data_IF_620821708103
#
_entry.id   IF_620821708103
#
_cell.length_a   1.000
_cell.length_b   1.000
_cell.length_c   1.000
_cell.angle_alpha   90.00
_cell.angle_beta   90.00
_cell.angle_gamma   90.00
#
_symmetry.space_group_name_H-M   'P 1'
#
loop_
_entity.id
_entity.type
_entity.pdbx_description
1 polymer ?
#
# COMPACT_ATOMS: atom_id res chain seq x y z
N UNK A 1 5.63 -21.14 -2.22
CA UNK A 1 6.07 -20.93 -3.94
C UNK A 1 7.01 -22.15 -4.00
N UNK A 2 7.18 -22.95 -5.22
CA UNK A 2 8.16 -23.78 -4.98
C UNK A 2 9.51 -23.36 -5.64
N UNK A 3 10.67 -23.87 -5.26
CA UNK A 3 12.37 -23.05 -5.56
C UNK A 3 12.33 -22.48 -6.95
N UNK A 4 11.81 -23.50 -7.90
CA UNK A 4 11.98 -23.19 -9.01
C UNK A 4 10.85 -21.84 -10.07
N UNK A 5 10.10 -21.21 -9.22
CA UNK A 5 9.50 -20.53 -9.76
C UNK A 5 9.75 -19.22 -8.88
N UNK A 6 11.18 -19.26 -8.10
CA UNK A 6 11.51 -17.88 -7.74
C UNK A 6 12.88 -17.35 -8.47
N UNK A 7 12.69 -16.54 -9.01
CA UNK A 7 13.73 -15.75 -10.34
C UNK A 7 13.61 -14.16 -10.27
N UNK A 8 15.14 -13.52 -10.56
CA UNK A 8 15.67 -12.64 -10.64
C UNK A 8 14.84 -11.16 -11.25
N UNK A 9 14.41 -9.99 -10.41
CA UNK A 9 13.49 -9.33 -11.34
C UNK A 9 11.77 -9.28 -11.13
N UNK A 10 11.68 -10.53 -10.38
CA UNK A 10 10.05 -10.61 -9.74
C UNK A 10 10.11 -10.26 -8.43
N UNK A 11 8.92 -10.14 -8.05
CA UNK A 11 7.89 -9.65 -7.12
C UNK A 11 6.97 -10.76 -6.54
N UNK A 12 7.47 -10.81 -5.66
CA UNK A 12 6.73 -11.62 -4.31
C UNK A 12 6.30 -11.29 -3.38
N UNK A 13 5.06 -11.54 -3.20
CA UNK A 13 4.07 -11.20 -1.54
C UNK A 13 4.10 -12.99 -0.82
N UNK A 14 3.81 -12.17 0.27
CA UNK A 14 3.55 -13.82 1.64
C UNK A 14 2.07 -13.43 1.82
N UNK A 15 1.20 -13.07 1.40
CA UNK A 15 -0.57 -12.85 0.58
C UNK A 15 -0.07 -11.91 1.78
N UNK A 16 0.20 -12.01 2.69
CA UNK A 16 -0.49 -10.91 3.89
C UNK A 16 0.12 -9.43 3.76
N UNK A 17 1.19 -8.80 4.12
CA UNK A 17 1.38 -7.31 4.11
C UNK A 17 2.91 -7.67 3.56
N UNK A 18 3.73 -8.21 3.75
CA UNK A 18 5.30 -8.59 2.46
C UNK A 18 5.18 -8.37 1.41
N UNK A 19 5.88 -7.30 0.68
CA UNK A 19 6.09 -7.63 -0.73
C UNK A 19 7.95 -7.58 -0.65
N UNK A 20 8.37 -8.36 -1.86
CA UNK A 20 9.86 -8.49 -2.01
C UNK A 20 10.08 -8.57 -3.18
N UNK A 21 11.45 -8.33 -4.11
CA UNK A 21 11.72 -8.16 -4.87
C UNK A 21 12.99 -8.94 -4.92
N UNK A 22 13.40 -10.08 -5.80
CA UNK A 22 14.28 -10.42 -6.12
C UNK A 22 15.20 -9.87 -6.74
N UNK A 23 16.86 -9.48 -6.14
CA UNK A 23 17.46 -8.50 -7.21
C UNK A 23 18.48 -8.91 -7.54
N UNK A 24 18.97 -10.18 -7.37
CA UNK A 24 20.23 -11.00 -7.94
C UNK A 24 20.45 -12.51 -7.12
N UNK A 25 20.58 -13.51 -7.79
CA UNK A 25 20.99 -14.79 -7.12
C UNK A 25 22.38 -15.29 -7.60
N UNK A 26 23.07 -15.97 -6.60
CA UNK A 26 24.55 -16.82 -6.47
C UNK A 26 24.64 -17.08 -5.16
N UNK A 27 25.50 -18.08 -4.93
CA UNK A 27 26.32 -18.57 -3.98
C UNK A 27 27.15 -17.22 -3.19
N UNK A 28 27.57 -15.89 -3.62
CA UNK A 28 27.90 -14.63 -3.00
C UNK A 28 27.04 -14.36 -1.89
N UNK A 29 25.97 -14.31 -2.43
CA UNK A 29 24.34 -13.98 -1.16
C UNK A 29 24.12 -15.04 -0.52
N UNK A 30 25.02 -15.57 0.08
CA UNK A 30 24.73 -16.46 1.48
C UNK A 30 24.90 -15.52 2.70
N UNK A 31 24.22 -16.04 3.30
CA UNK A 31 24.10 -15.44 5.17
C UNK A 31 25.33 -15.37 5.62
N UNK A 32 26.01 -16.57 5.41
CA UNK A 32 26.98 -16.78 6.59
C UNK A 32 28.05 -17.89 5.27
N UNK A 33 29.52 -17.55 5.50
CA UNK A 33 30.38 -18.19 4.65
C UNK A 33 29.69 -20.06 5.22
N UNK A 34 29.84 -20.28 6.18
CA UNK A 34 29.50 -21.84 6.55
C UNK A 34 28.96 -22.58 5.74
N UNK A 35 27.73 -21.61 5.54
CA UNK A 35 26.59 -22.17 4.77
C UNK A 35 26.69 -22.99 3.39
N UNK A 36 26.63 -24.51 3.91
CA UNK A 36 26.11 -25.59 2.61
C UNK A 36 25.33 -25.09 1.37
N UNK A 37 24.71 -23.98 1.48
CA UNK A 37 23.60 -24.01 0.73
C UNK A 37 23.99 -22.84 -0.13
N UNK A 38 24.53 -23.59 -1.64
CA UNK A 38 24.77 -21.94 -2.54
C UNK A 38 23.89 -21.65 -3.32
N UNK A 39 22.74 -22.24 -3.09
CA UNK A 39 21.06 -21.83 -4.11
C UNK A 39 20.39 -20.36 -2.72
N UNK A 40 21.34 -19.45 -3.17
CA UNK A 40 21.30 -17.80 -2.45
C UNK A 40 21.27 -17.00 -3.21
N UNK A 41 20.37 -16.31 -2.65
CA UNK A 41 19.68 -15.07 -3.71
C UNK A 41 19.55 -13.36 -2.29
N UNK A 42 19.89 -12.47 -3.52
CA UNK A 42 19.50 -11.17 -2.55
C UNK A 42 18.35 -10.88 -2.63
N UNK A 43 17.46 -10.42 -1.53
CA UNK A 43 15.93 -9.79 -1.82
C UNK A 43 15.93 -8.12 -1.48
N UNK A 44 14.73 -7.52 -1.99
CA UNK A 44 14.71 -6.14 -1.84
C UNK A 44 13.24 -5.74 -1.15
N UNK A 45 13.04 -5.66 0.56
CA UNK A 45 11.68 -5.55 0.81
C UNK A 45 11.27 -3.97 0.38
N UNK A 46 9.88 -4.50 -0.49
CA UNK A 46 9.02 -2.75 -0.54
C UNK A 46 8.46 -2.20 0.15
N UNK A 47 8.36 -2.98 1.78
CA UNK A 47 7.39 -2.57 2.67
C UNK A 47 7.69 -3.18 3.95
N UNK A 48 7.91 -1.79 5.01
CA UNK A 48 8.24 -2.20 6.66
C UNK A 48 7.70 -3.59 7.06
N UNK A 49 8.08 -4.57 7.40
CA UNK A 49 7.67 -5.75 8.44
C UNK A 49 8.61 -6.60 8.89
N UNK A 50 8.03 -6.97 9.97
CA UNK A 50 9.03 -7.39 11.24
C UNK A 50 10.52 -7.03 11.32
N UNK A 51 10.12 -5.42 11.70
CA UNK A 51 11.60 -4.51 11.60
C UNK A 51 12.56 -4.18 10.54
N UNK A 52 12.44 -5.17 9.42
CA UNK A 52 13.43 -5.07 8.18
C UNK A 52 12.43 -3.61 7.55
N UNK A 53 12.59 -2.59 6.92
CA UNK A 53 12.51 -1.37 6.99
C UNK A 53 12.20 -1.88 5.16
N UNK A 54 11.41 -0.72 4.32
CA UNK A 54 11.30 -0.75 3.11
C UNK A 54 12.72 -0.30 2.69
N UNK A 55 12.92 -0.66 1.34
CA UNK A 55 14.09 -0.67 0.48
C UNK A 55 15.44 -1.48 1.00
N UNK A 56 15.30 -1.68 2.16
CA UNK A 56 16.78 -2.62 2.35
C UNK A 56 16.67 -4.00 1.77
N UNK A 57 17.74 -4.32 1.21
CA UNK A 57 18.56 -5.28 0.77
C UNK A 57 19.09 -6.62 1.57
N UNK A 58 18.72 -7.55 1.58
CA UNK A 58 18.90 -8.62 2.61
C UNK A 58 18.81 -10.25 1.80
N UNK A 59 19.77 -10.59 2.23
CA UNK A 59 20.01 -12.47 1.62
C UNK A 59 19.51 -13.12 2.40
N UNK A 60 19.20 -14.57 1.65
CA UNK A 60 18.17 -15.30 1.86
C UNK A 60 18.71 -17.11 1.22
N UNK A 61 18.83 -17.92 1.87
CA UNK A 61 18.54 -19.54 0.52
C UNK A 61 17.10 -18.83 -0.16
N UNK A 62 17.34 -19.53 -1.65
CA UNK A 62 16.19 -19.60 -2.14
C UNK A 62 14.90 -20.69 -1.56
N UNK A 63 15.31 -21.72 -1.13
CA UNK A 63 14.59 -22.24 -0.37
C UNK A 63 13.47 -21.31 0.51
N UNK A 64 14.45 -20.63 1.76
CA UNK A 64 13.74 -19.75 2.67
C UNK A 64 12.84 -18.90 2.13
N UNK A 65 13.25 -18.04 1.51
CA UNK A 65 12.37 -17.42 0.35
C UNK A 65 11.18 -17.69 -0.32
N UNK A 66 11.37 -19.31 -1.18
CA UNK A 66 10.24 -19.75 -1.54
C UNK A 66 9.39 -20.20 -0.77
N UNK A 67 9.70 -20.94 0.24
CA UNK A 67 8.47 -20.98 1.89
C UNK A 67 7.67 -19.84 2.26
N UNK A 68 8.67 -18.47 2.13
CA UNK A 68 7.72 -16.99 2.62
C UNK A 68 6.71 -16.64 1.67
N UNK A 69 7.26 -17.20 -0.05
CA UNK A 69 6.37 -16.61 -0.69
C UNK A 69 5.32 -17.42 -0.93
N UNK A 70 3.94 -16.54 -1.27
CA UNK A 70 2.88 -17.43 -1.47
C UNK A 70 2.50 -17.00 -3.26
N UNK A 71 2.77 -15.73 -3.29
CA UNK A 71 1.91 -15.31 -4.74
C UNK A 71 3.23 -14.31 -5.47
N UNK A 72 3.49 -15.01 -6.97
CA UNK A 72 4.14 -13.39 -7.51
C UNK A 72 3.26 -12.44 -7.70
N UNK A 73 3.57 -11.35 -8.09
CA UNK A 73 3.07 -9.72 -7.91
C UNK A 73 3.60 -9.89 -9.57
N UNK A 74 3.10 -9.18 -10.54
CA UNK A 74 3.86 -8.86 -11.74
C UNK A 74 4.40 -7.61 -11.65
N UNK A 75 5.37 -7.23 -12.20
CA UNK A 75 5.90 -5.69 -11.73
C UNK A 75 5.08 -4.42 -12.53
N UNK A 76 4.18 -4.34 -13.56
CA UNK A 76 3.22 -3.79 -13.83
C UNK A 76 2.48 -3.65 -12.71
N UNK A 77 1.88 -4.22 -11.75
CA UNK A 77 1.15 -4.42 -10.99
C UNK A 77 1.67 -3.95 -9.06
N UNK A 78 2.95 -3.78 -9.37
CA UNK A 78 3.17 -3.66 -7.79
C UNK A 78 3.17 -2.57 -7.75
N UNK A 79 2.81 -0.77 -8.26
CA UNK A 79 2.51 0.33 -7.81
C UNK A 79 0.81 0.12 -7.25
N UNK A 80 0.28 -0.94 -7.62
CA UNK A 80 -1.55 -0.56 -7.72
C UNK A 80 -1.40 -1.79 -6.23
N UNK A 81 -0.76 -2.45 -5.83
CA UNK A 81 -0.05 -3.90 -4.53
C UNK A 81 0.06 -2.50 -3.57
N UNK A 82 0.72 -2.07 -3.75
CA UNK A 82 1.59 -1.05 -2.84
C UNK A 82 0.33 -0.39 -2.16
N UNK A 83 -0.63 0.06 -3.19
CA UNK A 83 -1.42 1.37 -2.88
C UNK A 83 -2.36 0.74 -2.26
N UNK A 84 -2.93 -0.55 -2.69
CA UNK A 84 -4.15 -1.25 -1.87
C UNK A 84 -3.61 -1.77 -0.30
N UNK A 85 -2.66 -2.36 -0.28
CA UNK A 85 -1.81 -2.80 1.09
C UNK A 85 -1.80 -1.16 2.06
N UNK A 86 -1.74 -0.02 1.43
CA UNK A 86 -1.71 0.94 2.14
C UNK A 86 -3.20 1.68 2.63
N UNK A 87 -3.50 1.33 1.53
CA UNK A 87 -5.35 1.96 1.81
C UNK A 87 -6.18 0.63 2.64
N UNK A 88 -5.74 -0.37 2.55
CA UNK A 88 -6.15 -1.37 3.59
C UNK A 88 -5.88 -1.01 5.06
N UNK A 89 -4.64 -0.89 5.28
CA UNK A 89 -4.28 -0.49 6.96
C UNK A 89 -4.71 0.66 6.82
N UNK A 90 -4.57 1.71 6.28
CA UNK A 90 -5.20 2.79 6.68
C UNK A 90 -6.69 2.80 6.78
N UNK A 91 -7.64 2.14 6.36
CA UNK A 91 -8.87 2.20 6.51
C UNK A 91 -9.49 1.57 7.63
N UNK A 92 -8.13 0.52 8.69
CA UNK A 92 -8.73 0.04 9.82
C UNK A 92 -8.52 1.03 10.94
N UNK A 93 -7.54 2.25 10.41
CA UNK A 93 -7.40 3.07 11.63
C UNK A 93 -8.15 4.24 11.59
N UNK A 94 -9.24 4.22 10.21
CA UNK A 94 -10.27 5.91 10.64
C UNK A 94 -11.04 5.31 11.35
N UNK A 95 -11.58 6.48 12.26
CA UNK A 95 -12.60 6.47 13.35
C UNK A 95 -13.91 6.59 12.35
N UNK A 96 -14.85 5.48 13.16
CA UNK A 96 -16.41 5.88 13.18
C UNK A 96 -16.66 6.96 12.49
N UNK A 97 -16.99 8.04 12.94
CA UNK A 97 -17.26 9.12 11.56
C UNK A 97 -16.85 9.55 10.31
N UNK A 98 -15.52 9.01 10.30
CA UNK A 98 -14.75 9.19 8.91
C UNK A 98 -14.31 8.39 8.11
N UNK A 99 -14.79 7.02 8.69
CA UNK A 99 -15.68 6.07 7.72
C UNK A 99 -16.94 6.26 7.33
N UNK A 100 -17.99 6.87 8.04
CA UNK A 100 -19.09 7.61 7.77
C UNK A 100 -19.17 8.35 7.01
N UNK A 101 -18.32 9.43 6.90
CA UNK A 101 -18.07 10.59 6.06
C UNK A 101 -18.07 9.82 4.69
N UNK A 102 -16.86 8.79 4.66
CA UNK A 102 -16.15 8.58 2.76
C UNK A 102 -17.41 7.76 2.79
N UNK A 103 -18.28 7.26 3.97
CA UNK A 103 -19.14 5.85 3.21
C UNK A 103 -20.49 6.89 2.26
N UNK A 104 -20.56 8.00 2.40
CA UNK A 104 -21.23 9.25 1.75
C UNK A 104 -20.69 9.50 0.28
N UNK A 105 -19.63 8.80 -0.20
CA UNK A 105 -19.32 9.00 -1.48
C UNK A 105 -19.52 7.67 -2.51
N UNK A 106 -19.94 8.47 -3.71
CA UNK A 106 -19.89 7.72 -4.80
C UNK A 106 -18.52 6.37 -4.54
N UNK A 107 -18.76 4.99 -5.02
CA UNK A 107 -17.55 4.03 -5.22
C UNK A 107 -17.09 4.41 -6.55
N UNK A 108 -17.42 4.66 -7.79
CA UNK A 108 -16.58 4.59 -9.04
C UNK A 108 -16.43 5.64 -9.34
N UNK A 109 -16.13 7.08 -7.81
CA UNK A 109 -14.85 7.92 -8.04
C UNK A 109 -13.87 8.23 -8.76
N UNK A 110 -13.38 8.84 -9.94
CA UNK A 110 -11.87 8.66 -9.85
C UNK A 110 -11.07 10.11 -9.43
N UNK A 111 -9.68 10.38 -10.14
CA UNK A 111 -8.76 11.30 -9.82
C UNK A 111 -9.32 12.45 -10.38
N UNK A 112 -10.65 12.76 -11.46
CA UNK A 112 -11.27 13.96 -12.00
C UNK A 112 -12.63 14.01 -11.46
N UNK A 113 -12.75 13.68 -10.34
CA UNK A 113 -14.26 13.90 -10.06
C UNK A 113 -13.80 14.70 -9.03
N UNK A 114 -14.77 16.22 -9.18
CA UNK A 114 -14.87 17.10 -8.13
C UNK A 114 -16.24 17.05 -7.13
N UNK A 115 -16.25 17.01 -5.77
CA UNK A 115 -17.37 16.66 -5.43
C UNK A 115 -17.49 18.00 -4.41
N UNK A 116 -18.30 18.34 -4.37
CA UNK A 116 -19.36 19.66 -3.33
C UNK A 116 -20.21 18.78 -1.92
N UNK A 117 -19.51 19.34 -1.24
CA UNK A 117 -19.60 18.95 0.45
C UNK A 117 -20.10 19.96 1.29
N UNK A 118 -21.20 19.55 2.31
CA UNK A 118 -21.23 20.56 2.70
C UNK A 118 -20.68 21.40 4.08
N UNK A 119 -20.80 22.42 4.38
CA UNK A 119 -19.82 23.38 5.45
C UNK A 119 -19.49 22.23 6.48
N UNK A 120 -20.88 21.95 7.08
CA UNK A 120 -20.36 21.01 8.54
C UNK A 120 -19.87 19.73 8.32
N UNK A 121 -19.29 19.39 6.82
CA UNK A 121 -18.18 18.10 6.88
C UNK A 121 -16.97 18.53 6.72
N UNK A 122 -16.37 20.10 6.54
CA UNK A 122 -15.61 20.53 6.80
C UNK A 122 -14.02 19.99 7.82
N UNK A 123 -14.89 20.10 8.84
CA UNK A 123 -13.52 19.36 9.96
C UNK A 123 -13.34 17.97 9.34
N UNK A 124 -14.08 16.81 9.00
CA UNK A 124 -14.36 15.47 8.66
C UNK A 124 -14.01 15.66 7.61
N UNK A 125 -13.83 16.28 6.36
CA UNK A 125 -12.87 16.06 5.14
C UNK A 125 -11.12 16.93 5.38
N UNK A 126 -11.11 17.73 6.20
CA UNK A 126 -9.61 18.16 6.94
C UNK A 126 -9.38 17.12 7.81
N UNK A 127 -9.76 16.47 8.45
CA UNK A 127 -8.96 15.19 9.27
C UNK A 127 -8.75 14.12 8.14
N UNK A 128 -9.52 14.00 7.14
CA UNK A 128 -9.34 12.93 6.04
C UNK A 128 -8.55 13.55 5.05
N UNK A 129 -8.10 14.72 5.18
CA UNK A 129 -6.67 15.54 3.85
C UNK A 129 -5.47 15.42 4.69
N UNK A 130 -5.43 15.08 6.15
CA UNK A 130 -4.37 15.28 7.03
C UNK A 130 -3.85 13.85 6.78
N UNK A 131 -4.39 12.75 6.81
CA UNK A 131 -4.18 11.44 6.52
C UNK A 131 -3.83 10.67 4.75
N UNK A 132 -4.12 12.22 4.43
CA UNK A 132 -3.45 12.06 2.53
C UNK A 132 -4.74 11.57 1.23
N UNK A 133 -6.27 11.42 2.20
CA UNK A 133 -6.93 10.93 1.54
C UNK A 133 -7.50 12.22 0.46
N UNK A 134 -7.42 13.32 0.71
CA UNK A 134 -7.79 14.35 -0.32
C UNK A 134 -6.52 14.79 -0.58
N UNK A 135 -6.32 14.98 -1.91
CA UNK A 135 -5.66 15.96 -3.10
C UNK A 135 -6.36 17.36 -3.29
N UNK A 136 -7.18 17.98 -3.16
CA UNK A 136 -7.58 19.47 -3.20
C UNK A 136 -8.76 19.54 -2.37
N UNK A 137 -8.70 20.65 -1.05
CA UNK A 137 -9.80 21.37 -0.65
C UNK A 137 -9.25 22.46 -0.09
N UNK A 138 -10.38 23.52 0.06
CA UNK A 138 -10.10 24.81 0.67
C UNK A 138 -9.55 25.10 1.88
N UNK A 139 -8.30 25.42 2.25
CA UNK A 139 -7.66 25.34 3.78
C UNK A 139 -8.61 26.22 4.78
N UNK A 140 -9.27 26.82 4.53
CA UNK A 140 -10.79 27.78 5.53
C UNK A 140 -11.79 27.96 4.85
N UNK A 141 -12.80 27.91 5.21
CA UNK A 141 -14.13 28.55 4.26
C UNK A 141 -14.73 30.01 5.50
N UNK A 142 -15.18 30.63 3.67
CA UNK A 142 -15.96 31.87 4.92
C UNK A 142 -16.95 32.17 5.31
N UNK A 143 -17.55 32.64 5.98
CA UNK A 143 -18.81 32.53 7.00
C UNK A 143 -19.85 32.04 5.92
N UNK A 144 -19.78 32.92 5.22
CA UNK A 144 -20.85 33.22 4.12
C UNK A 144 -21.11 31.04 2.85
N UNK A 145 -19.75 30.68 2.98
CA UNK A 145 -19.44 29.70 2.09
C UNK A 145 -20.66 28.49 2.59
N UNK A 146 -21.85 28.04 2.14
CA UNK A 146 -22.53 26.97 2.27
C UNK A 146 -22.11 25.40 2.20
N UNK A 147 -20.90 25.64 1.17
CA UNK A 147 -20.47 24.49 0.87
C UNK A 147 -19.01 24.50 0.30
N UNK A 148 -18.29 23.43 0.03
CA UNK A 148 -16.61 23.66 -0.41
C UNK A 148 -16.77 22.17 -1.42
N UNK A 149 -15.58 22.29 -2.28
CA UNK A 149 -15.59 21.19 -3.15
C UNK A 149 -13.72 20.29 -2.45
N UNK A 150 -13.85 19.17 -2.54
CA UNK A 150 -12.42 18.09 -2.73
C UNK A 150 -12.43 17.26 -3.75
N UNK A 151 -11.51 17.04 -3.87
CA UNK A 151 -11.08 15.65 -4.86
C UNK A 151 -10.17 14.85 -4.21
N UNK A 152 -10.06 13.62 -4.40
CA UNK A 152 -9.86 12.38 -3.80
C UNK A 152 -7.74 11.83 -4.25
N UNK A 153 -7.12 11.35 -3.44
CA UNK A 153 -5.82 11.51 -4.09
C UNK A 153 -6.18 9.73 -4.57
N UNK A 154 -5.24 9.22 -5.27
CA UNK A 154 -5.09 7.61 -5.63
C UNK A 154 -5.34 6.77 -4.54
N UNK A 155 -4.77 7.23 -2.94
CA UNK A 155 -4.69 6.82 -1.86
C UNK A 155 -6.11 6.80 -1.04
N UNK A 156 -7.02 7.95 -1.19
CA UNK A 156 -8.16 8.36 -0.81
C UNK A 156 -9.44 7.33 -1.68
N UNK A 157 -9.36 7.29 -2.98
CA UNK A 157 -9.95 6.42 -3.77
C UNK A 157 -9.44 4.93 -3.59
N UNK A 158 -8.84 4.67 -3.23
CA UNK A 158 -8.13 3.08 -2.76
C UNK A 158 -9.07 2.82 -1.35
N UNK A 159 -8.85 3.98 -0.26
CA UNK A 159 -9.46 3.70 1.05
C UNK A 159 -10.79 3.62 0.64
N UNK A 160 -11.42 4.44 -0.07
CA UNK A 160 -13.18 4.51 -0.35
C UNK A 160 -13.49 3.10 -0.40
N UNK A 161 -13.03 2.42 -1.62
CA UNK A 161 -13.25 1.02 -1.87
C UNK A 161 -13.34 -0.08 -0.87
N UNK A 162 -11.74 0.47 0.31
CA UNK A 162 -12.14 -0.22 1.24
C UNK A 162 -13.11 -0.30 2.41
N UNK A 163 -13.47 1.08 2.79
CA UNK A 163 -14.77 1.02 3.27
C UNK A 163 -15.77 0.72 2.94
N UNK A 164 -16.19 0.46 1.36
CA UNK A 164 -17.04 0.22 1.25
C UNK A 164 -17.35 -1.11 0.85
N UNK A 165 -16.45 -1.94 1.00
CA UNK A 165 -15.88 -3.45 1.17
C UNK A 165 -16.45 -3.97 2.68
N UNK A 166 -16.07 -3.08 3.70
CA UNK A 166 -16.46 -3.74 5.03
C UNK A 166 -17.86 -3.62 5.46
#
# INVERSE_FOLDING_TARGET
>A
MKKQDIGVARFYSDGKSGLREVVAEGPEYKLYAADADNDCLRYKSHVSSGGIAAGTENNSTRTAFAAWAKVEVRAEDVDQWLLDRQAASLATKLTAPQKSFLNGFDRDLNLKSYISCPREEFRLAKACREKGLMAEMPESLHKDDDDFEITFTALGLAVLKQVHAA
#
